data_IF_303656125892
#
_entry.id   IF_303656125892
#
_cell.length_a   1.000
_cell.length_b   1.000
_cell.length_c   1.000
_cell.angle_alpha   90.00
_cell.angle_beta   90.00
_cell.angle_gamma   90.00
#
_symmetry.space_group_name_H-M   'P 1'
#
loop_
_entity.id
_entity.type
_entity.pdbx_description
1 polymer ?
#
# COMPACT_ATOMS: atom_id res chain seq x y z
N UNK A 1 12.70 -6.97 -2.37
CA UNK A 1 12.99 -5.79 -1.73
C UNK A 1 12.07 -5.47 -0.88
N UNK A 2 12.49 -4.34 -0.08
CA UNK A 2 12.05 -4.09 0.71
C UNK A 2 10.84 -2.16 0.31
N UNK A 3 10.11 -2.83 0.14
CA UNK A 3 9.33 -1.46 -0.42
C UNK A 3 8.32 -0.45 0.35
N UNK A 4 8.57 0.47 0.33
CA UNK A 4 7.45 1.92 1.21
C UNK A 4 6.40 2.26 0.45
N UNK A 5 5.14 2.08 0.80
CA UNK A 5 4.03 2.77 0.40
C UNK A 5 2.94 3.47 0.60
N UNK A 6 2.68 4.73 0.60
CA UNK A 6 1.50 5.55 0.81
C UNK A 6 0.55 5.93 -0.12
N UNK A 7 -0.52 6.53 -0.02
CA UNK A 7 -1.41 7.11 -0.57
C UNK A 7 -2.43 8.58 0.20
N UNK A 8 -2.39 9.02 -0.24
CA UNK A 8 -3.40 10.11 0.49
C UNK A 8 -5.04 9.57 0.36
N UNK A 9 -6.00 9.89 0.59
CA UNK A 9 -7.38 9.48 0.69
C UNK A 9 -8.22 9.19 -0.40
N UNK A 10 -7.72 9.72 -1.58
CA UNK A 10 -8.32 9.08 -3.04
C UNK A 10 -7.40 8.12 -3.30
N UNK A 11 -6.51 7.48 -2.69
CA UNK A 11 -5.45 6.50 -3.05
C UNK A 11 -5.45 5.34 -2.22
N UNK A 12 -6.13 5.18 -0.94
CA UNK A 12 -6.04 4.15 0.03
C UNK A 12 -6.91 2.83 -0.95
N UNK A 13 -7.80 2.95 -1.62
CA UNK A 13 -7.77 1.34 -2.38
C UNK A 13 -7.23 1.20 -3.20
N UNK A 14 -6.73 1.95 -4.20
CA UNK A 14 -6.01 1.14 -4.96
C UNK A 14 -4.24 1.13 -4.14
N UNK A 15 -3.72 1.42 -3.21
CA UNK A 15 -2.62 1.47 -2.00
C UNK A 15 -2.77 0.00 -1.50
N UNK A 16 -3.85 -0.49 -1.12
CA UNK A 16 -4.36 -2.01 -0.75
C UNK A 16 -3.85 -2.76 -1.83
N UNK A 17 -4.99 -2.42 -2.70
CA UNK A 17 -4.57 -3.51 -4.43
C UNK A 17 -3.25 -3.80 -4.35
N UNK A 18 -2.34 -2.67 -4.42
CA UNK A 18 -0.93 -3.13 -4.92
C UNK A 18 -0.22 -3.61 -3.70
N UNK A 19 -0.50 -3.07 -2.23
CA UNK A 19 0.43 -3.60 -1.03
C UNK A 19 -0.34 -5.38 -1.39
N UNK A 20 -0.90 -5.79 -1.36
CA UNK A 20 -1.75 -7.11 -1.55
C UNK A 20 -0.84 -7.94 -3.12
N UNK A 21 -0.74 -7.41 -4.28
CA UNK A 21 -0.17 -7.33 -4.88
C UNK A 21 1.46 -7.85 -5.07
N UNK A 22 1.59 -7.13 -4.48
CA UNK A 22 3.71 -7.27 -3.98
C UNK A 22 3.94 -7.97 -3.33
N UNK A 23 3.06 -8.11 -1.98
CA UNK A 23 3.27 -8.99 -1.05
C UNK A 23 2.73 -10.57 -1.74
N UNK A 24 1.76 -10.70 -2.45
CA UNK A 24 1.78 -12.06 -3.14
C UNK A 24 3.02 -12.64 -4.39
N UNK A 25 3.52 -11.31 -4.46
CA UNK A 25 4.85 -11.71 -5.21
C UNK A 25 6.31 -12.18 -4.41
N UNK A 26 6.38 -12.27 -2.85
CA UNK A 26 7.18 -11.93 -2.25
C UNK A 26 7.89 -11.03 -1.70
N UNK A 27 7.48 -9.51 -2.27
CA UNK A 27 7.91 -8.60 -1.81
C UNK A 27 7.44 -8.20 -0.28
N UNK A 28 8.60 -7.40 0.75
CA UNK A 28 8.36 -6.93 2.03
C UNK A 28 7.95 -5.32 1.49
N UNK A 29 6.66 -5.65 1.98
CA UNK A 29 6.26 -3.93 1.84
C UNK A 29 5.81 -3.27 3.42
N UNK A 30 6.15 -2.21 3.36
CA UNK A 30 5.72 -1.07 4.66
C UNK A 30 4.68 0.16 4.52
N UNK A 31 3.35 -0.37 4.77
CA UNK A 31 2.68 0.39 4.68
C UNK A 31 3.03 1.91 5.69
N UNK A 32 2.84 3.01 5.05
CA UNK A 32 2.76 4.47 5.67
C UNK A 32 1.45 4.96 5.34
N UNK A 33 0.53 4.48 5.27
CA UNK A 33 -1.27 5.53 5.42
C UNK A 33 -0.91 6.04 3.99
N UNK A 34 -2.53 6.68 3.64
CA UNK A 34 -2.94 6.79 4.63
C UNK A 34 -4.21 5.80 4.77
N UNK A 35 -4.56 5.48 5.94
CA UNK A 35 -5.78 4.54 5.98
C UNK A 35 -7.15 4.95 5.47
N UNK A 36 -7.80 6.02 5.65
CA UNK A 36 -8.91 7.12 5.41
C UNK A 36 -9.02 7.66 4.44
N UNK A 37 -10.24 7.89 4.19
CA UNK A 37 -11.07 8.29 3.16
C UNK A 37 -11.33 9.92 3.36
N UNK A 38 -11.15 10.52 4.62
CA UNK A 38 -11.17 12.00 5.29
C UNK A 38 -9.59 12.79 5.24
#
# INVERSE_FOLDING_TARGET
MNIAIGADHGGVDLKHAIITHLQAQGHAVKDYGTDGLD
#
